data_IF_093076673349
#
_entry.id   IF_093076673349
#
_cell.length_a   1.000
_cell.length_b   1.000
_cell.length_c   1.000
_cell.angle_alpha   90.00
_cell.angle_beta   90.00
_cell.angle_gamma   90.00
#
_symmetry.space_group_name_H-M   'P 1'
#
loop_
_entity.id
_entity.type
_entity.pdbx_description
1 polymer ?
#
# COMPACT_ATOMS: atom_id res chain seq x y z
N UNK A 1 27.96 12.10 -13.84
CA UNK A 1 28.75 13.94 -13.99
C UNK A 1 27.21 14.75 -13.49
N UNK A 2 26.96 14.81 -13.12
CA UNK A 2 25.69 15.53 -12.50
C UNK A 2 26.29 17.34 -11.99
N UNK A 3 25.62 18.45 -12.89
CA UNK A 3 26.15 19.92 -12.93
C UNK A 3 27.38 19.49 -12.92
N UNK A 4 28.39 18.92 -14.03
CA UNK A 4 29.70 19.26 -14.48
C UNK A 4 30.49 18.62 -13.31
N UNK A 5 30.16 18.33 -12.82
CA UNK A 5 31.05 17.82 -11.03
C UNK A 5 31.33 16.35 -11.08
N UNK A 6 32.01 15.32 -10.31
CA UNK A 6 32.37 13.89 -10.57
C UNK A 6 31.73 13.66 -9.14
N UNK A 7 31.03 12.72 -9.17
CA UNK A 7 30.29 12.02 -8.27
C UNK A 7 30.70 10.41 -7.79
N UNK A 8 31.29 10.28 -6.97
CA UNK A 8 31.44 8.81 -6.20
C UNK A 8 30.62 8.86 -5.59
N UNK A 9 29.59 7.11 -5.71
CA UNK A 9 28.47 6.76 -4.97
C UNK A 9 29.27 5.72 -3.90
N UNK A 10 29.30 6.16 -2.63
CA UNK A 10 29.53 5.17 -1.79
C UNK A 10 28.74 4.31 -1.02
N UNK A 11 28.59 2.98 -1.02
CA UNK A 11 27.08 2.32 -0.93
C UNK A 11 27.68 1.12 0.32
N UNK A 12 26.64 1.18 1.32
CA UNK A 12 26.96 0.43 2.71
C UNK A 12 26.25 -0.63 2.96
N UNK A 13 26.02 -1.87 3.66
CA UNK A 13 24.97 -2.21 3.85
C UNK A 13 24.90 -1.83 5.64
N UNK A 14 23.90 -1.93 5.75
CA UNK A 14 23.80 -1.10 7.43
C UNK A 14 22.72 -2.16 8.40
N UNK A 15 23.34 -3.10 9.32
CA UNK A 15 22.32 -3.75 10.00
C UNK A 15 22.03 -3.18 11.09
N UNK A 16 20.72 -2.73 11.33
CA UNK A 16 20.11 -1.92 12.71
C UNK A 16 18.96 -1.23 12.25
N UNK A 17 18.66 -0.63 13.63
CA UNK A 17 17.32 0.49 13.10
C UNK A 17 17.51 1.32 12.21
N UNK A 18 16.64 1.71 11.24
CA UNK A 18 16.86 3.33 10.46
C UNK A 18 17.23 4.29 11.02
N UNK A 19 17.15 4.81 12.45
CA UNK A 19 17.34 5.79 13.06
C UNK A 19 18.80 5.67 13.51
N UNK A 20 18.92 4.63 13.85
CA UNK A 20 20.81 4.55 13.86
C UNK A 20 21.47 4.93 12.97
N UNK A 21 21.03 4.16 11.46
CA UNK A 21 21.64 4.61 10.41
C UNK A 21 21.47 5.29 10.01
N UNK A 22 20.12 6.50 10.16
CA UNK A 22 20.39 7.74 9.73
C UNK A 22 21.32 8.93 10.98
N UNK A 23 21.30 8.25 12.06
CA UNK A 23 22.21 9.32 12.73
C UNK A 23 23.69 9.24 12.57
N UNK A 24 24.06 7.87 12.11
CA UNK A 24 25.37 7.48 11.72
C UNK A 24 25.91 7.62 10.63
N UNK A 25 25.23 7.75 9.11
CA UNK A 25 24.76 8.63 8.44
C UNK A 25 25.95 10.04 8.13
N UNK A 26 24.53 11.12 9.07
CA UNK A 26 24.60 12.34 9.79
C UNK A 26 26.00 12.76 10.32
N UNK A 27 26.47 11.93 11.33
CA UNK A 27 27.96 12.13 12.12
C UNK A 27 29.39 11.54 10.93
N UNK A 28 28.30 10.45 9.98
CA UNK A 28 30.10 10.23 9.72
C UNK A 28 29.90 11.82 8.32
N UNK A 29 29.08 11.71 7.58
CA UNK A 29 29.15 13.36 6.62
C UNK A 29 29.45 14.23 7.51
N UNK A 30 29.45 14.54 8.24
CA UNK A 30 29.69 15.70 8.77
C UNK A 30 31.66 15.47 9.67
N UNK A 31 31.42 14.65 9.85
CA UNK A 31 33.30 14.41 10.01
C UNK A 31 34.03 14.24 8.62
N UNK A 32 33.78 13.45 7.83
CA UNK A 32 34.14 13.65 6.80
C UNK A 32 34.34 15.03 5.97
N UNK A 33 32.82 15.77 5.86
CA UNK A 33 33.34 17.41 5.49
C UNK A 33 34.29 18.57 6.08
N UNK A 34 34.18 17.79 7.44
CA UNK A 34 35.02 18.92 8.62
C UNK A 34 36.53 18.40 8.75
N UNK A 35 36.41 17.02 8.40
CA UNK A 35 38.34 16.44 9.30
C UNK A 35 39.19 16.06 8.19
N UNK A 36 38.15 15.24 7.51
CA UNK A 36 38.32 14.42 6.01
C UNK A 36 39.17 14.89 4.98
N UNK A 37 37.71 15.72 4.32
CA UNK A 37 37.91 15.42 2.79
C UNK A 37 38.73 16.82 2.77
N UNK A 38 39.53 16.96 1.61
CA UNK A 38 40.37 18.02 1.12
C UNK A 38 39.45 18.93 0.73
N UNK A 39 39.88 20.57 0.40
CA UNK A 39 39.12 21.80 -0.70
C UNK A 39 38.89 21.30 -1.59
N UNK A 40 37.66 21.44 -1.91
CA UNK A 40 36.78 21.15 -3.31
C UNK A 40 36.06 19.83 -2.96
N UNK A 41 36.48 18.92 -2.12
CA UNK A 41 35.67 17.53 -2.14
C UNK A 41 34.60 18.02 -0.84
N UNK A 42 33.47 17.56 -1.41
CA UNK A 42 31.94 17.55 -0.41
C UNK A 42 31.81 16.20 -0.19
N UNK A 43 31.21 15.76 0.90
CA UNK A 43 30.69 14.60 1.12
C UNK A 43 28.90 15.29 1.76
N UNK A 44 27.92 14.53 0.71
CA UNK A 44 26.41 14.74 0.81
C UNK A 44 26.14 13.11 0.88
N UNK A 45 24.66 13.30 1.52
CA UNK A 45 23.61 12.41 2.17
C UNK A 45 22.45 12.32 1.05
N UNK A 46 22.33 11.32 0.30
CA UNK A 46 20.91 11.91 -0.45
C UNK A 46 19.90 11.58 0.31
N UNK A 47 20.13 11.17 1.23
CA UNK A 47 18.87 10.33 2.30
C UNK A 47 17.61 12.06 2.79
N UNK A 48 18.41 12.91 3.28
CA UNK A 48 17.63 13.96 3.63
C UNK A 48 16.65 14.60 3.16
N UNK A 49 16.65 14.82 1.84
CA UNK A 49 15.79 15.27 1.25
C UNK A 49 14.95 14.62 0.35
N UNK A 50 15.57 13.82 -0.38
CA UNK A 50 14.37 12.26 -0.94
C UNK A 50 13.27 12.01 0.10
N UNK A 51 13.60 11.48 1.01
CA UNK A 51 12.25 10.78 1.84
C UNK A 51 11.03 11.57 2.24
N UNK A 52 11.04 12.81 2.22
CA UNK A 52 10.03 13.89 2.80
C UNK A 52 8.93 14.17 1.30
N UNK A 53 10.43 14.47 0.27
CA UNK A 53 9.19 14.21 -0.79
C UNK A 53 8.45 13.33 -1.30
N UNK A 54 9.35 12.42 -1.45
CA UNK A 54 8.91 10.80 -1.80
C UNK A 54 7.55 10.44 -1.01
N UNK A 55 7.46 10.65 0.72
CA UNK A 55 6.33 10.59 1.08
C UNK A 55 5.44 11.22 0.73
N UNK A 56 5.50 12.39 0.49
CA UNK A 56 3.88 13.50 -0.17
C UNK A 56 4.33 13.07 -1.08
N UNK A 57 4.67 12.63 -2.46
CA UNK A 57 4.25 12.01 -3.18
C UNK A 57 3.43 10.98 -3.46
N UNK A 58 3.97 10.10 -2.45
CA UNK A 58 3.00 8.89 -2.42
C UNK A 58 1.37 8.80 -1.75
N UNK A 59 1.47 9.78 -0.79
CA UNK A 59 0.52 10.53 -0.37
C UNK A 59 -0.43 10.89 -1.29
N UNK A 60 -0.28 11.56 -2.28
CA UNK A 60 -1.04 12.19 -3.62
C UNK A 60 -0.60 11.23 -4.38
N UNK A 61 -0.27 10.34 -4.73
CA UNK A 61 -1.11 9.17 -5.60
C UNK A 61 -2.07 8.23 -4.61
N UNK A 62 -2.29 8.11 -3.66
CA UNK A 62 -3.12 7.32 -2.93
C UNK A 62 -4.58 8.48 -2.91
N UNK A 63 -4.12 9.62 -2.64
CA UNK A 63 -5.56 9.95 -3.26
C UNK A 63 -6.23 10.59 -4.35
N UNK A 64 -5.31 10.83 -5.28
CA UNK A 64 -5.56 10.26 -6.76
C UNK A 64 -6.20 9.24 -7.03
N UNK A 65 -5.80 8.03 -6.49
CA UNK A 65 -6.29 6.68 -6.68
C UNK A 65 -8.30 6.30 -6.20
N UNK A 66 -7.45 7.10 -5.14
CA UNK A 66 -9.19 7.13 -4.26
C UNK A 66 -10.42 8.06 -5.35
N UNK A 67 -9.53 9.45 -5.64
CA UNK A 67 -10.63 10.19 -6.22
C UNK A 67 -11.14 9.75 -7.85
N UNK A 68 -10.32 8.64 -8.53
CA UNK A 68 -10.58 7.82 -9.44
C UNK A 68 -11.23 6.90 -9.37
N UNK A 69 -11.41 6.07 -8.17
CA UNK A 69 -12.10 5.13 -8.03
C UNK A 69 -13.42 5.79 -7.57
N UNK A 70 -13.61 6.72 -6.82
CA UNK A 70 -14.68 7.61 -6.70
C UNK A 70 -15.76 8.17 -7.76
N UNK A 71 -14.75 8.58 -8.79
CA UNK A 71 -15.59 8.91 -10.16
C UNK A 71 -16.12 7.84 -10.73
N UNK A 72 -15.24 7.21 -11.14
CA UNK A 72 -15.79 5.65 -11.78
C UNK A 72 -17.09 4.94 -10.99
N UNK A 73 -16.65 4.66 -9.64
CA UNK A 73 -18.02 4.04 -8.93
C UNK A 73 -19.15 5.37 -9.31
N UNK A 74 -19.05 6.17 -8.75
CA UNK A 74 -19.89 6.84 -9.02
C UNK A 74 -21.04 7.39 -10.50
N UNK A 75 -20.01 6.60 -11.35
CA UNK A 75 -20.81 6.92 -12.82
C UNK A 75 -20.95 5.36 -12.84
N UNK A 76 -20.62 4.45 -12.58
CA UNK A 76 -20.82 2.99 -12.42
C UNK A 76 -22.49 2.89 -12.30
N UNK A 77 -22.56 3.44 -10.74
CA UNK A 77 -23.60 3.21 -10.03
C UNK A 77 -24.53 4.37 -9.72
N UNK A 78 -24.66 5.60 -10.44
CA UNK A 78 -25.64 6.26 -10.98
C UNK A 78 -25.68 7.35 -9.40
N UNK A 79 -24.84 7.15 -8.63
CA UNK A 79 -25.02 7.70 -7.31
C UNK A 79 -23.54 7.98 -6.75
N UNK A 80 -23.93 9.18 -5.95
CA UNK A 80 -22.86 9.73 -5.10
C UNK A 80 -22.70 9.05 -3.52
N UNK A 81 -23.73 8.36 -3.05
CA UNK A 81 -23.30 7.75 -1.97
C UNK A 81 -22.74 6.39 -1.92
N UNK A 82 -23.25 5.67 -2.81
CA UNK A 82 -22.99 4.24 -2.72
C UNK A 82 -21.18 4.27 -2.80
N UNK A 83 -20.56 4.78 -3.40
CA UNK A 83 -18.99 4.97 -3.88
C UNK A 83 -18.18 5.09 -2.48
N UNK A 84 -18.86 5.74 -1.62
CA UNK A 84 -18.73 6.54 -0.20
C UNK A 84 -18.65 5.13 1.14
N UNK A 85 -19.63 4.39 0.59
CA UNK A 85 -19.38 3.11 1.28
C UNK A 85 -18.17 2.22 0.97
N UNK A 86 -17.81 2.07 -0.31
CA UNK A 86 -16.77 1.19 -1.29
C UNK A 86 -15.59 1.88 -1.14
N UNK A 87 -15.68 2.97 -0.49
CA UNK A 87 -14.07 4.30 -0.23
C UNK A 87 -14.00 3.86 1.73
N UNK A 88 -14.85 3.47 2.03
CA UNK A 88 -14.93 3.76 3.36
C UNK A 88 -14.02 1.91 3.84
N UNK A 89 -14.20 1.14 3.03
CA UNK A 89 -13.83 -0.34 3.06
C UNK A 89 -12.40 -0.66 2.62
N UNK A 90 -11.71 0.51 2.27
CA UNK A 90 -10.65 0.50 1.93
C UNK A 90 -9.56 0.91 3.66
N UNK A 91 -9.75 2.15 4.32
CA UNK A 91 -9.06 2.25 5.15
C UNK A 91 -9.00 1.28 6.72
N UNK A 92 -10.12 0.47 6.18
CA UNK A 92 -10.25 -1.61 6.79
C UNK A 92 -9.50 -1.99 6.59
N UNK A 93 -8.91 -2.36 5.79
CA UNK A 93 -8.18 -2.99 4.80
C UNK A 93 -6.80 -2.98 4.99
N UNK A 94 -6.21 -1.25 5.42
CA UNK A 94 -4.84 -1.01 5.73
C UNK A 94 -5.09 -1.22 6.96
N UNK A 95 -5.83 -1.44 8.13
CA UNK A 95 -5.83 -2.18 9.29
C UNK A 95 -5.28 -3.56 9.09
N UNK A 96 -5.26 -4.72 8.35
CA UNK A 96 -4.89 -5.97 8.39
C UNK A 96 -2.83 -5.65 7.90
N UNK A 97 -2.67 -4.44 6.94
CA UNK A 97 -1.20 -4.01 6.85
C UNK A 97 -0.60 -3.51 8.02
N UNK A 98 -1.32 -2.63 8.93
CA UNK A 98 -0.75 -2.32 9.66
C UNK A 98 -0.26 -3.41 10.74
N UNK A 99 -1.05 -4.15 11.20
CA UNK A 99 -1.32 -5.05 12.17
C UNK A 99 -0.54 -6.32 11.32
N UNK A 100 -0.33 -6.31 10.49
CA UNK A 100 0.93 -7.30 9.99
C UNK A 100 2.48 -6.79 9.95
N UNK A 101 3.20 -5.38 9.91
CA UNK A 101 4.07 -4.54 10.10
C UNK A 101 4.29 -4.32 11.75
N UNK A 102 3.19 -4.32 12.52
CA UNK A 102 3.35 -4.05 14.16
C UNK A 102 3.96 -5.08 14.42
N UNK A 103 3.55 -6.01 13.91
CA UNK A 103 3.86 -8.11 14.47
C UNK A 103 5.14 -8.17 13.93
N UNK A 104 5.25 -7.73 12.79
CA UNK A 104 6.56 -8.43 11.76
C UNK A 104 7.83 -7.14 12.61
N UNK A 105 8.69 -7.55 12.59
CA UNK A 105 10.11 -5.96 12.58
C UNK A 105 10.63 -5.72 11.45
N UNK A 106 9.65 -6.07 10.31
CA UNK A 106 10.05 -5.35 8.89
C UNK A 106 9.32 -3.84 8.70
N UNK A 107 10.12 -2.93 8.45
CA UNK A 107 10.38 -1.75 7.93
C UNK A 107 9.29 -1.57 6.79
N UNK A 108 8.07 -0.47 7.26
CA UNK A 108 7.32 -0.18 5.90
C UNK A 108 8.25 0.57 5.31
N UNK A 109 8.00 0.20 3.88
CA UNK A 109 9.21 0.42 2.50
C UNK A 109 7.88 1.08 1.49
N UNK A 110 8.57 1.47 0.55
CA UNK A 110 8.21 1.31 -0.79
C UNK A 110 7.11 0.72 -1.40
N UNK A 111 8.06 -0.95 -1.19
CA UNK A 111 6.71 -2.15 -1.65
C UNK A 111 5.27 -2.21 -0.38
N UNK A 112 5.43 -1.35 0.82
CA UNK A 112 4.14 -1.64 1.18
C UNK A 112 3.17 -0.30 1.14
N UNK A 113 3.99 0.56 0.17
CA UNK A 113 3.03 1.61 -0.12
C UNK A 113 2.53 1.10 -1.34
N UNK A 114 3.66 0.71 -2.20
CA UNK A 114 2.59 -0.60 -3.70
C UNK A 114 1.68 -1.27 -3.36
N UNK A 115 2.05 -1.59 -1.80
CA UNK A 115 0.61 -2.80 -1.82
C UNK A 115 -0.65 -1.86 -1.10
N UNK A 116 -0.55 -0.66 -0.83
CA UNK A 116 -2.17 -0.10 0.05
C UNK A 116 -2.35 0.36 -1.99
N UNK A 117 -1.68 0.64 -2.78
CA UNK A 117 -2.30 0.97 -4.17
C UNK A 117 -3.07 -0.42 -4.58
N UNK A 118 -2.77 -1.40 -4.40
CA UNK A 118 -3.29 -2.73 -4.77
C UNK A 118 -4.53 -3.05 -4.20
N UNK A 119 -4.53 -2.37 -2.97
CA UNK A 119 -5.36 -3.37 -1.86
C UNK A 119 -6.28 -2.06 -2.20
N UNK A 120 -6.65 -0.95 -2.60
CA UNK A 120 -7.43 -0.18 -3.59
C UNK A 120 -8.15 -0.79 -3.93
N UNK A 121 -7.53 -1.33 -5.47
CA UNK A 121 -8.14 -1.99 -6.44
C UNK A 121 -9.00 -3.39 -6.10
N UNK A 122 -8.31 -4.20 -5.52
CA UNK A 122 -8.71 -5.56 -5.04
C UNK A 122 -10.12 -5.46 -3.89
N UNK A 123 -10.44 -4.03 -2.90
CA UNK A 123 -11.32 -3.97 -1.87
C UNK A 123 -12.08 -3.41 -3.08
N UNK A 124 -12.00 -2.23 -3.71
CA UNK A 124 -12.75 -1.89 -4.42
C UNK A 124 -14.02 -2.68 -5.57
N UNK A 125 -13.19 -3.52 -6.08
CA UNK A 125 -13.65 -5.05 -6.94
C UNK A 125 -14.56 -5.77 -6.16
N UNK A 126 -13.81 -5.99 -4.59
CA UNK A 126 -15.32 -6.56 -4.33
C UNK A 126 -16.71 -5.93 -3.58
N UNK A 127 -16.09 -5.07 -2.96
CA UNK A 127 -17.16 -3.83 -3.13
C UNK A 127 -18.26 -3.70 -4.20
N UNK A 128 -17.83 -3.40 -5.18
CA UNK A 128 -18.62 -3.07 -6.51
C UNK A 128 -19.63 -4.48 -6.89
N UNK A 129 -18.90 -5.42 -6.68
CA UNK A 129 -19.62 -6.75 -6.88
C UNK A 129 -20.90 -7.15 -5.99
N UNK A 130 -20.53 -6.76 -4.16
CA UNK A 130 -21.34 -6.56 -3.00
C UNK A 130 -22.60 -5.57 -3.70
N UNK A 131 -22.32 -4.61 -3.88
CA UNK A 131 -23.55 -3.48 -4.29
C UNK A 131 -24.25 -3.28 -5.74
N UNK A 132 -23.54 -4.42 -6.18
CA UNK A 132 -24.10 -4.08 -7.64
C UNK A 132 -25.48 -5.90 -7.37
N UNK A 133 -24.70 -6.37 -6.63
CA UNK A 133 -26.33 -8.12 -6.31
C UNK A 133 -26.86 -7.57 -5.48
N UNK A 134 -26.67 -6.34 -4.28
CA UNK A 134 -27.87 -5.88 -3.58
C UNK A 134 -28.84 -5.31 -4.29
N UNK A 135 -28.33 -4.09 -5.62
CA UNK A 135 -28.81 -2.99 -5.92
C UNK A 135 -29.95 -4.74 -6.78
N UNK A 136 -29.30 -5.38 -7.52
CA UNK A 136 -29.88 -6.60 -8.29
C UNK A 136 -31.37 -7.11 -7.42
N UNK A 137 -31.00 -7.59 -6.42
CA UNK A 137 -31.92 -8.48 -5.57
C UNK A 137 -32.83 -6.85 -4.92
N UNK A 138 -32.38 -6.28 -4.89
CA UNK A 138 -33.28 -4.94 -4.11
C UNK A 138 -34.95 -4.29 -5.51
N UNK A 139 -34.07 -4.90 -6.72
CA UNK A 139 -35.04 -4.71 -7.93
C UNK A 139 -36.21 -5.63 -7.95
N UNK A 140 -35.79 -6.83 -7.71
CA UNK A 140 -36.35 -7.62 -7.67
C UNK A 140 -37.57 -8.01 -6.70
N UNK A 141 -37.28 -7.69 -5.30
CA UNK A 141 -37.60 -8.02 -4.23
C UNK A 141 -38.21 -6.56 -3.66
N UNK A 142 -38.37 -5.36 -4.53
CA UNK A 142 -38.88 -4.20 -3.89
C UNK A 142 -38.82 -3.86 -2.33
N UNK A 143 -37.82 -4.15 -1.65
CA UNK A 143 -37.62 -4.27 -0.14
C UNK A 143 -35.86 -3.51 -0.25
N UNK A 144 -35.41 -3.06 0.91
CA UNK A 144 -33.93 -2.95 1.18
C UNK A 144 -33.79 -3.14 2.81
N UNK A 145 -32.78 -4.00 3.25
CA UNK A 145 -32.40 -4.09 4.44
C UNK A 145 -31.50 -4.91 4.80
N UNK A 146 -31.03 -5.68 6.14
CA UNK A 146 -30.06 -6.33 6.17
C UNK A 146 -30.56 -8.10 5.63
N UNK A 147 -31.55 -8.20 5.60
CA UNK A 147 -31.74 -9.54 4.74
C UNK A 147 -31.67 -9.44 3.64
N UNK A 148 -31.68 -8.56 2.88
CA UNK A 148 -31.22 -8.28 1.26
C UNK A 148 -30.06 -8.44 0.96
N UNK A 149 -29.34 -7.78 2.29
CA UNK A 149 -27.58 -7.68 2.20
C UNK A 149 -26.77 -9.14 2.32
N UNK A 150 -27.37 -9.37 3.38
CA UNK A 150 -26.83 -10.83 3.45
C UNK A 150 -27.52 -12.06 2.48
N UNK A 151 -28.16 -11.93 1.74
CA UNK A 151 -28.74 -12.25 0.42
C UNK A 151 -27.72 -12.61 -1.23
N UNK A 152 -27.34 -11.22 -0.92
CA UNK A 152 -26.36 -10.61 -1.93
C UNK A 152 -25.09 -10.91 -1.72
N UNK A 153 -24.76 -10.74 -0.19
CA UNK A 153 -23.48 -11.75 -0.11
C UNK A 153 -23.52 -12.62 0.21
N UNK A 154 -24.02 -13.98 0.34
CA UNK A 154 -24.24 -15.50 0.43
C UNK A 154 -23.88 -15.80 -1.25
N UNK A 155 -24.36 -14.79 -2.16
CA UNK A 155 -24.42 -15.09 -3.74
C UNK A 155 -23.22 -14.70 -3.94
N UNK A 156 -22.14 -13.66 -3.50
CA UNK A 156 -21.26 -13.23 -3.88
C UNK A 156 -19.51 -13.75 -3.55
N UNK A 157 -20.09 -14.08 -2.13
CA UNK A 157 -18.95 -14.37 -1.34
C UNK A 157 -18.03 -15.86 -1.76
N UNK A 158 -18.49 -16.73 -2.92
CA UNK A 158 -17.68 -17.51 -3.57
C UNK A 158 -16.60 -16.80 -4.74
N UNK A 159 -17.17 -15.76 -5.86
CA UNK A 159 -16.34 -14.97 -6.51
C UNK A 159 -15.72 -14.34 -5.81
N UNK A 160 -15.94 -13.17 -4.53
CA UNK A 160 -15.26 -12.63 -3.84
C UNK A 160 -14.05 -13.62 -3.50
N UNK A 161 -14.41 -14.79 -2.98
CA UNK A 161 -13.28 -15.46 -2.16
C UNK A 161 -12.29 -15.98 -2.67
N UNK A 162 -12.97 -16.38 -3.95
CA UNK A 162 -12.02 -17.05 -5.60
C UNK A 162 -10.77 -15.69 -5.68
N UNK A 163 -11.44 -15.07 -6.02
CA UNK A 163 -10.46 -13.61 -6.21
C UNK A 163 -9.59 -13.24 -5.08
N UNK A 164 -9.70 -13.55 -3.67
CA UNK A 164 -8.71 -13.11 -2.90
C UNK A 164 -8.03 -14.31 -2.68
N UNK A 165 -8.49 -15.87 -2.82
CA UNK A 165 -7.65 -16.75 -2.60
C UNK A 165 -6.51 -16.81 -3.88
N UNK A 166 -7.11 -16.32 -5.13
CA UNK A 166 -6.22 -16.09 -6.23
C UNK A 166 -5.22 -15.17 -6.21
N UNK A 167 -5.27 -14.09 -5.49
CA UNK A 167 -4.41 -12.93 -5.30
C UNK A 167 -3.49 -13.51 -4.03
N UNK A 168 -3.66 -14.23 -3.08
CA UNK A 168 -2.66 -14.59 -2.05
C UNK A 168 -2.11 -15.73 -2.36
N UNK A 169 -2.71 -16.59 -3.17
CA UNK A 169 -1.99 -17.81 -3.98
C UNK A 169 -0.42 -17.15 -5.35
N UNK A 170 -1.13 -15.70 -5.75
CA UNK A 170 0.13 -15.13 -6.95
C UNK A 170 0.82 -14.55 -6.42
N UNK A 171 0.90 -14.07 -4.67
CA UNK A 171 1.78 -13.07 -4.16
C UNK A 171 2.91 -14.10 -3.32
N UNK A 172 2.25 -15.39 -3.36
CA UNK A 172 3.03 -16.45 -2.42
C UNK A 172 4.17 -16.80 -2.55
N UNK A 173 4.90 -16.81 -4.23
CA UNK A 173 6.18 -16.75 -4.86
C UNK A 173 6.78 -15.72 -3.83
N UNK A 174 6.69 -14.62 -4.03
CA UNK A 174 7.23 -13.62 -3.27
C UNK A 174 7.82 -13.70 -1.97
N UNK A 175 6.72 -14.23 -1.03
CA UNK A 175 7.19 -14.64 0.13
C UNK A 175 7.83 -15.80 -0.02
N UNK A 176 8.38 -16.73 -0.32
CA UNK A 176 9.42 -17.71 -0.77
C UNK A 176 10.77 -17.52 -1.29
N UNK A 177 11.00 -15.97 -1.87
CA UNK A 177 12.44 -15.54 -1.84
C UNK A 177 13.17 -15.00 -0.54
N UNK A 178 11.90 -14.71 0.56
CA UNK A 178 12.38 -14.12 1.76
C UNK A 178 13.04 -12.93 1.76
N UNK A 179 13.24 -12.36 3.06
CA UNK A 179 13.27 -10.63 3.50
C UNK A 179 14.59 -10.37 2.33
N UNK A 180 15.37 -11.05 1.75
CA UNK A 180 16.68 -10.37 0.92
C UNK A 180 16.07 -9.57 -0.19
N UNK A 181 14.63 -9.43 -0.71
CA UNK A 181 14.13 -8.94 -1.67
C UNK A 181 13.27 -7.87 -1.34
N UNK A 182 13.84 -6.83 -0.29
CA UNK A 182 12.61 -6.21 0.44
C UNK A 182 11.70 -5.90 0.15
N UNK A 183 12.25 -4.98 -1.28
CA UNK A 183 10.72 -4.76 -1.68
C UNK A 183 9.52 -5.85 -2.03
N UNK A 184 9.69 -6.96 -2.77
CA UNK A 184 8.75 -7.75 -2.99
C UNK A 184 8.23 -8.35 -1.82
N UNK A 185 9.02 -8.62 -0.98
CA UNK A 185 8.63 -9.47 0.43
C UNK A 185 7.33 -8.62 1.56
N UNK A 186 7.87 -7.02 1.19
CA UNK A 186 7.20 -6.50 1.77
C UNK A 186 5.63 -5.61 1.35
N UNK A 187 5.67 -5.94 0.23
CA UNK A 187 4.59 -5.90 -0.58
C UNK A 187 3.90 -7.01 -0.50
N UNK A 188 4.63 -8.42 -0.23
CA UNK A 188 3.57 -9.65 -0.53
C UNK A 188 2.83 -9.45 0.92
N UNK A 189 3.53 -9.49 1.84
CA UNK A 189 3.65 -9.00 3.32
C UNK A 189 1.89 -8.15 3.27
N UNK A 190 2.12 -6.85 2.83
CA UNK A 190 1.03 -6.10 3.04
C UNK A 190 0.29 -6.72 2.23
N UNK A 191 0.09 -6.62 0.94
CA UNK A 191 -0.93 -7.17 -0.10
C UNK A 191 -1.56 -8.13 0.71
N UNK A 192 -1.10 -9.40 0.98
CA UNK A 192 -1.76 -10.67 1.79
C UNK A 192 -2.47 -10.36 3.24
N UNK A 193 -2.20 -9.60 4.17
CA UNK A 193 -2.65 -9.27 4.73
C UNK A 193 -3.82 -8.41 4.52
N UNK A 194 -3.43 -7.34 4.11
CA UNK A 194 -4.61 -6.15 4.06
C UNK A 194 -5.92 -6.81 2.83
N UNK A 195 -5.45 -7.91 2.08
CA UNK A 195 -6.72 -8.64 1.25
C UNK A 195 -7.19 -9.62 2.30
N UNK A 196 -6.73 -10.53 3.28
CA UNK A 196 -7.64 -11.25 4.48
C UNK A 196 -8.25 -10.55 5.21
N UNK A 197 -7.70 -9.53 5.42
CA UNK A 197 -8.66 -8.38 6.25
C UNK A 197 -9.90 -7.70 5.34
N UNK A 198 -9.42 -7.36 4.23
CA UNK A 198 -10.95 -6.99 3.24
C UNK A 198 -12.15 -7.42 3.71
N UNK A 199 -11.75 -8.88 4.08
CA UNK A 199 -13.03 -9.96 3.93
C UNK A 199 -13.86 -9.26 5.08
N UNK A 200 -13.00 -8.71 6.35
CA UNK A 200 -13.95 -8.53 7.68
C UNK A 200 -14.23 -7.28 7.09
N UNK A 201 -13.93 -6.24 6.03
CA UNK A 201 -14.00 -4.92 6.02
C UNK A 201 -15.86 -5.73 5.06
N UNK A 202 -16.20 -6.64 3.92
CA UNK A 202 -16.93 -6.73 3.40
C UNK A 202 -18.45 -7.22 4.51
#
# INVERSE_FOLDING_TARGET
>A
IRDRSYEILVGFDFIGSYELGKRLIERTVRQLNNEILPIGFRADSPSHNFGRKEKQQQAWLILLVVAIIYTMCTILFESLRKPLVIILMIPISFIGVFLSFGWSDFIFDQGGFAAFVLLCGIVVNAGIYLINEEDTCAAISGKRGIALYLKAFNHKIVPISLTILSTILGLAPFLYDGPEEVFWFAFAIAAISGTFFSVIAL
#
